data_IF_870537606040
#
_entry.id   IF_870537606040
#
_cell.length_a   1.000
_cell.length_b   1.000
_cell.length_c   1.000
_cell.angle_alpha   90.00
_cell.angle_beta   90.00
_cell.angle_gamma   90.00
#
_symmetry.space_group_name_H-M   'P 1'
#
loop_
_entity.id
_entity.type
_entity.pdbx_description
1 polymer ?
#
# COMPACT_ATOMS: atom_id res chain seq x y z
N UNK A 1 -3.54 -11.67 -0.36
CA UNK A 1 -3.31 -10.58 -1.48
C UNK A 1 -2.49 -9.38 -0.99
N UNK A 2 -1.72 -8.52 -1.65
CA UNK A 2 -1.52 -6.77 -0.42
C UNK A 2 -1.77 -6.03 -1.15
N UNK A 3 -2.62 -5.50 -0.62
CA UNK A 3 -3.46 -4.18 -1.17
C UNK A 3 -2.77 -2.69 -0.56
N UNK A 4 -3.94 -1.41 -1.34
CA UNK A 4 -3.24 -0.48 -1.37
C UNK A 4 -3.39 0.29 0.42
N UNK A 5 -2.33 1.21 0.58
CA UNK A 5 -2.20 1.84 1.83
C UNK A 5 -1.02 3.14 1.55
N UNK A 6 -2.04 4.27 2.00
CA UNK A 6 -0.89 5.71 1.88
C UNK A 6 0.03 5.53 2.99
N UNK A 7 0.15 4.89 4.17
CA UNK A 7 0.93 4.07 5.43
C UNK A 7 1.48 2.73 5.14
N UNK A 8 2.42 2.45 3.55
CA UNK A 8 1.98 1.03 3.50
C UNK A 8 3.88 0.33 4.22
N UNK A 9 3.60 -1.00 4.53
CA UNK A 9 4.65 -1.44 5.21
C UNK A 9 5.86 -2.02 4.12
N UNK A 10 5.45 -2.37 2.85
CA UNK A 10 6.12 -2.84 1.71
C UNK A 10 6.24 -1.50 0.93
N UNK A 11 7.24 -1.65 -0.44
CA UNK A 11 7.77 -0.71 -1.17
C UNK A 11 8.08 -1.63 -2.68
N UNK A 12 7.21 -1.20 -3.55
CA UNK A 12 7.97 -1.83 -5.25
C UNK A 12 8.99 -1.27 -5.58
N UNK A 13 10.11 -2.22 -5.93
CA UNK A 13 10.85 -1.56 -6.75
C UNK A 13 11.24 -1.90 -8.03
N UNK A 14 11.18 -1.29 -9.09
CA UNK A 14 11.46 -1.79 -10.44
C UNK A 14 13.35 -2.43 -10.32
N UNK A 15 13.34 -3.55 -10.97
CA UNK A 15 14.78 -4.21 -10.99
C UNK A 15 15.11 -4.67 -12.44
N UNK A 16 16.26 -4.24 -13.06
CA UNK A 16 16.55 -5.12 -14.17
C UNK A 16 17.20 -6.46 -13.74
N UNK A 17 16.79 -7.74 -13.78
CA UNK A 17 16.61 -8.85 -13.95
C UNK A 17 17.13 -9.56 -15.05
N UNK A 18 18.36 -10.37 -15.63
CA UNK A 18 18.90 -11.08 -16.60
C UNK A 18 18.14 -10.31 -18.03
N UNK A 19 17.95 -9.29 -18.17
CA UNK A 19 18.06 -8.25 -19.12
C UNK A 19 16.60 -8.00 -19.09
N UNK A 20 15.54 -8.57 -18.22
CA UNK A 20 13.67 -8.21 -18.05
C UNK A 20 13.90 -7.07 -16.61
N UNK A 21 13.17 -6.17 -16.94
CA UNK A 21 12.75 -5.44 -15.99
C UNK A 21 11.41 -6.17 -15.13
N UNK A 22 11.60 -6.39 -13.93
CA UNK A 22 10.67 -6.80 -13.05
C UNK A 22 10.55 -6.21 -11.98
N UNK A 23 9.14 -6.45 -11.28
CA UNK A 23 8.71 -5.52 -10.11
C UNK A 23 9.25 -6.52 -9.19
N UNK A 24 9.92 -5.89 -7.65
CA UNK A 24 10.40 -6.38 -6.61
C UNK A 24 9.18 -6.00 -5.23
N UNK A 25 8.84 -6.51 -3.93
CA UNK A 25 7.97 -5.98 -3.42
C UNK A 25 9.11 -6.01 -2.15
N UNK A 26 9.22 -5.24 -1.48
CA UNK A 26 10.27 -5.09 -0.30
C UNK A 26 9.84 -5.06 0.90
N UNK A 27 10.29 -5.55 2.28
CA UNK A 27 9.85 -4.49 3.35
C UNK A 27 10.54 -3.25 3.81
N UNK A 28 9.79 -1.99 4.07
CA UNK A 28 9.94 -0.78 4.37
C UNK A 28 10.27 -1.06 5.91
N UNK A 29 10.00 -1.85 6.37
CA UNK A 29 10.14 -1.81 7.82
C UNK A 29 9.87 -3.67 8.38
N UNK A 30 10.01 -3.65 9.81
CA UNK A 30 10.04 -4.79 10.68
C UNK A 30 8.80 -5.43 10.00
N UNK A 31 8.34 -6.60 9.70
CA UNK A 31 6.68 -6.83 9.63
C UNK A 31 7.06 -9.00 10.44
N UNK A 32 6.10 -9.13 11.17
CA UNK A 32 5.91 -10.53 12.12
C UNK A 32 5.39 -10.89 11.18
N UNK A 33 4.81 -12.30 11.74
CA UNK A 33 4.14 -13.43 11.66
C UNK A 33 2.74 -13.19 11.62
N UNK A 34 1.73 -13.15 10.59
CA UNK A 34 0.29 -12.55 10.40
C UNK A 34 0.09 -10.77 10.16
N UNK A 35 1.14 -10.18 9.78
CA UNK A 35 1.38 -8.56 9.69
C UNK A 35 0.35 -8.70 8.23
N UNK A 36 -0.75 -8.05 7.65
CA UNK A 36 -1.08 -7.68 6.35
C UNK A 36 -0.22 -7.37 5.81
N UNK A 37 0.47 -7.48 4.11
CA UNK A 37 1.18 -6.65 3.42
C UNK A 37 0.76 -5.59 2.73
N UNK A 38 0.58 -4.22 2.92
CA UNK A 38 0.35 -2.94 2.09
C UNK A 38 1.40 -2.47 1.21
N UNK A 39 1.45 -2.41 -0.06
CA UNK A 39 1.97 -0.93 -0.98
C UNK A 39 1.42 -0.44 -1.63
N UNK A 40 1.75 1.14 -1.13
CA UNK A 40 1.76 2.24 -2.39
C UNK A 40 0.94 1.60 -3.87
N UNK A 41 0.02 1.69 -3.96
CA UNK A 41 -0.70 1.37 -5.51
C UNK A 41 -0.40 2.57 -6.44
N UNK A 42 0.03 4.12 -6.13
CA UNK A 42 0.49 4.77 -6.99
C UNK A 42 -0.64 4.91 -7.75
N UNK A 43 -1.73 5.11 -7.30
CA UNK A 43 -2.70 5.31 -8.17
C UNK A 43 -2.84 6.84 -8.66
N UNK A 44 -3.06 7.19 -9.79
CA UNK A 44 -3.00 8.85 -10.21
C UNK A 44 -4.14 9.24 -10.18
N UNK A 45 -4.61 10.46 -9.98
CA UNK A 45 -5.80 11.38 -9.16
C UNK A 45 -7.15 10.46 -9.82
N UNK A 46 -7.05 10.37 -11.31
CA UNK A 46 -8.34 9.73 -11.87
C UNK A 46 -8.69 8.18 -11.40
N UNK A 47 -7.62 7.66 -11.38
CA UNK A 47 -7.89 6.24 -10.75
C UNK A 47 -8.30 5.73 -9.40
N UNK A 48 -7.77 6.65 -8.34
CA UNK A 48 -8.07 6.95 -6.74
C UNK A 48 -9.50 6.99 -6.64
N UNK A 49 -10.33 7.90 -7.41
CA UNK A 49 -11.62 7.97 -7.26
C UNK A 49 -12.20 6.48 -7.57
N UNK A 50 -12.21 5.42 -8.09
CA UNK A 50 -12.98 4.44 -8.45
C UNK A 50 -12.55 3.21 -7.42
N UNK A 51 -11.25 3.19 -6.99
CA UNK A 51 -11.01 2.22 -6.12
C UNK A 51 -10.86 2.13 -4.65
N UNK A 52 -10.69 3.87 -4.37
CA UNK A 52 -10.29 4.82 -3.26
C UNK A 52 -12.10 5.21 -2.44
N UNK A 53 -13.00 4.59 -2.37
CA UNK A 53 -14.35 4.99 -1.73
C UNK A 53 -14.20 4.55 -0.23
N UNK A 54 -13.03 3.98 0.20
CA UNK A 54 -12.80 4.40 1.94
C UNK A 54 -12.08 5.30 3.08
N UNK A 55 -11.24 6.19 2.30
CA UNK A 55 -10.23 6.83 2.79
C UNK A 55 -11.07 7.81 4.09
N UNK A 56 -11.95 8.04 4.31
CA UNK A 56 -13.35 8.30 4.87
C UNK A 56 -12.91 7.62 6.69
N UNK A 57 -13.06 6.71 6.21
CA UNK A 57 -12.67 5.63 7.61
C UNK A 57 -11.82 5.76 8.49
N UNK A 58 -10.34 5.65 7.74
CA UNK A 58 -9.03 5.44 8.17
C UNK A 58 -8.38 7.06 8.91
N UNK A 59 -9.57 7.87 8.61
CA UNK A 59 -8.99 9.20 8.74
C UNK A 59 -10.21 9.49 10.34
N UNK A 60 -10.94 8.95 10.40
CA UNK A 60 -12.18 8.82 11.16
C UNK A 60 -11.73 7.80 13.13
N UNK A 61 -11.07 6.55 12.41
CA UNK A 61 -10.63 5.80 13.52
C UNK A 61 -8.97 6.18 13.99
N UNK A 62 -8.23 7.13 13.15
CA UNK A 62 -7.00 7.75 13.43
C UNK A 62 -7.36 9.50 14.70
N UNK A 63 -8.47 9.52 14.45
CA UNK A 63 -8.78 10.44 15.63
C UNK A 63 -9.50 10.24 16.67
N UNK A 64 -9.44 9.03 16.78
CA UNK A 64 -10.44 8.77 18.43
C UNK A 64 -12.02 8.50 18.97
N UNK A 65 -12.51 9.39 17.63
CA UNK A 65 -13.74 9.73 17.56
C UNK A 65 -14.81 8.32 17.00
N UNK A 66 -14.44 7.51 18.06
CA UNK A 66 -15.71 6.16 17.95
C UNK A 66 -17.40 6.83 18.06
N UNK A 67 -18.21 6.60 16.78
CA UNK A 67 -19.63 5.98 16.91
C UNK A 67 -20.15 4.78 17.33
#
# INVERSE_FOLDING_TARGET
FANHSSKPNCVPKIKLVNGDYRIGIYAKQTIFQGDELFFEYMYDAHHRQQFVNNERIDELEQDGLTI
#
